data_IF_117382853905
#
_entry.id   IF_117382853905
#
_cell.length_a   1.000
_cell.length_b   1.000
_cell.length_c   1.000
_cell.angle_alpha   90.00
_cell.angle_beta   90.00
_cell.angle_gamma   90.00
#
_symmetry.space_group_name_H-M   'P 1'
#
loop_
_entity.id
_entity.type
_entity.pdbx_description
1 polymer ?
#
# COMPACT_ATOMS: atom_id res chain seq x y z
N UNK A 1 30.19 18.89 39.91
CA UNK A 1 30.90 17.72 39.65
C UNK A 1 31.13 17.25 38.61
N UNK A 2 32.03 17.37 38.34
CA UNK A 2 32.84 16.85 36.78
C UNK A 2 33.25 15.49 36.47
N UNK A 3 33.15 15.23 34.89
CA UNK A 3 34.36 14.51 34.29
C UNK A 3 33.94 12.98 34.25
N UNK A 4 33.36 11.92 33.84
CA UNK A 4 33.88 10.94 33.49
C UNK A 4 33.13 10.67 31.91
N UNK A 5 33.64 11.05 30.98
CA UNK A 5 33.73 10.36 29.94
C UNK A 5 34.55 10.56 28.57
N UNK A 6 35.43 8.98 28.90
CA UNK A 6 36.71 8.62 28.36
C UNK A 6 36.26 7.40 27.42
N UNK A 7 37.08 7.47 26.14
CA UNK A 7 37.71 6.54 24.99
C UNK A 7 36.74 5.47 24.65
N UNK A 8 36.27 5.34 23.91
CA UNK A 8 35.95 4.15 22.81
C UNK A 8 36.87 5.04 21.43
N UNK A 9 37.75 5.15 21.11
CA UNK A 9 38.47 5.60 19.60
C UNK A 9 38.75 4.33 19.45
N UNK A 10 38.07 3.33 18.61
CA UNK A 10 39.14 2.36 17.63
C UNK A 10 38.95 2.83 16.72
N UNK A 11 40.43 2.56 15.92
CA UNK A 11 40.84 2.92 15.28
C UNK A 11 40.06 2.39 13.67
N UNK A 12 40.32 2.84 12.64
CA UNK A 12 39.30 2.67 11.08
C UNK A 12 41.19 2.01 10.68
N UNK A 13 41.20 0.87 10.50
CA UNK A 13 42.69 0.85 9.02
C UNK A 13 42.04 0.87 8.33
N UNK A 14 42.26 1.30 7.05
CA UNK A 14 42.23 0.68 5.46
C UNK A 14 42.37 -0.08 5.18
N UNK A 15 41.76 -1.28 4.30
CA UNK A 15 41.63 -1.98 3.62
C UNK A 15 42.02 -1.73 2.46
N UNK A 16 43.50 -1.75 1.88
CA UNK A 16 43.53 -1.60 0.73
C UNK A 16 43.32 -3.24 -0.59
N UNK A 17 42.31 -3.03 -1.03
CA UNK A 17 42.02 -4.48 -2.03
C UNK A 17 42.07 -4.10 -3.54
N UNK A 18 43.21 -5.01 -4.33
CA UNK A 18 43.37 -4.51 -5.39
C UNK A 18 42.46 -4.77 -6.32
N UNK A 19 41.81 -4.72 -7.29
CA UNK A 19 40.96 -5.12 -8.43
C UNK A 19 41.94 -5.73 -9.17
N UNK A 20 42.01 -6.78 -9.53
CA UNK A 20 42.13 -7.71 -10.92
C UNK A 20 41.05 -7.96 -11.77
N UNK A 21 41.45 -6.95 -12.60
CA UNK A 21 40.01 -7.17 -13.54
C UNK A 21 40.45 -8.14 -14.67
N UNK A 22 39.37 -9.08 -14.36
CA UNK A 22 39.23 -10.54 -15.31
C UNK A 22 38.29 -9.87 -16.30
N UNK A 23 38.65 -10.09 -17.70
CA UNK A 23 38.08 -9.84 -18.85
C UNK A 23 37.28 -11.14 -19.06
N UNK A 24 35.55 -10.71 -18.81
CA UNK A 24 34.44 -11.48 -19.19
C UNK A 24 34.33 -11.67 -21.17
N UNK A 25 34.81 -12.31 -21.77
CA UNK A 25 34.76 -12.99 -22.83
C UNK A 25 32.78 -13.38 -23.34
N UNK A 26 32.04 -12.43 -23.65
CA UNK A 26 30.89 -11.86 -23.77
C UNK A 26 30.56 -13.25 -25.18
N UNK A 27 30.45 -14.41 -25.15
CA UNK A 27 29.61 -15.14 -26.66
C UNK A 27 28.20 -14.36 -26.87
N UNK A 28 28.76 -13.60 -27.94
CA UNK A 28 27.13 -13.35 -28.25
C UNK A 28 26.22 -14.33 -29.08
N UNK A 29 25.19 -14.69 -28.16
CA UNK A 29 24.19 -15.74 -28.54
C UNK A 29 23.41 -14.99 -29.75
N UNK A 30 23.61 -15.49 -30.86
CA UNK A 30 22.21 -15.28 -31.68
C UNK A 30 21.26 -15.27 -31.52
N UNK A 31 20.28 -14.19 -31.75
CA UNK A 31 19.19 -13.95 -31.66
C UNK A 31 18.60 -14.00 -32.88
N UNK A 32 18.35 -15.61 -33.24
CA UNK A 32 17.34 -15.37 -34.63
C UNK A 32 16.10 -14.35 -34.44
N UNK A 33 16.08 -13.49 -35.23
CA UNK A 33 15.21 -12.76 -35.47
C UNK A 33 14.16 -13.64 -36.65
N UNK A 34 12.83 -13.63 -35.87
CA UNK A 34 12.13 -14.38 -36.95
C UNK A 34 11.33 -13.31 -37.83
N UNK A 35 11.02 -13.01 -38.53
CA UNK A 35 10.00 -11.89 -39.18
C UNK A 35 9.04 -11.19 -38.67
N UNK A 36 8.75 -10.35 -38.10
CA UNK A 36 7.36 -9.63 -37.46
C UNK A 36 6.45 -9.18 -38.92
N UNK A 37 5.52 -10.26 -39.13
CA UNK A 37 4.35 -10.10 -40.22
C UNK A 37 3.62 -9.08 -39.31
N UNK A 38 3.91 -7.71 -40.05
CA UNK A 38 2.87 -6.50 -39.90
C UNK A 38 2.02 -7.11 -40.52
N UNK A 39 0.33 -7.29 -40.18
CA UNK A 39 -0.63 -7.16 -41.05
C UNK A 39 -1.05 -5.73 -40.91
N UNK A 40 -1.05 -5.00 -41.85
CA UNK A 40 -1.48 -3.71 -42.20
C UNK A 40 -3.17 -3.71 -42.00
N UNK A 41 -3.33 -2.92 -40.83
CA UNK A 41 -4.86 -2.84 -40.56
C UNK A 41 -5.26 -1.46 -41.32
N UNK A 42 -5.80 -1.42 -41.97
CA UNK A 42 -6.06 -0.07 -42.76
C UNK A 42 -7.01 0.58 -42.00
N UNK A 43 -6.86 1.77 -41.93
CA UNK A 43 -7.31 2.96 -41.03
C UNK A 43 -9.01 3.25 -41.72
N UNK A 44 -9.96 3.04 -41.03
CA UNK A 44 -10.98 4.11 -41.88
C UNK A 44 -11.90 4.35 -40.13
N UNK A 45 -12.63 5.57 -40.71
CA UNK A 45 -12.53 6.61 -39.87
C UNK A 45 -13.60 6.25 -38.51
N UNK A 46 -13.69 7.15 -37.47
CA UNK A 46 -14.31 7.59 -36.28
C UNK A 46 -15.67 6.93 -35.96
N UNK A 47 -15.61 6.09 -34.47
CA UNK A 47 -16.55 6.66 -33.84
C UNK A 47 -16.27 5.75 -32.49
N UNK A 48 -16.55 6.27 -31.49
CA UNK A 48 -17.24 5.75 -30.27
C UNK A 48 -16.63 4.49 -29.00
N UNK A 49 -16.23 5.61 -28.41
CA UNK A 49 -16.60 4.79 -26.39
C UNK A 49 -15.81 3.56 -26.61
N UNK A 50 -14.91 2.95 -26.05
CA UNK A 50 -14.52 1.61 -25.76
C UNK A 50 -13.57 1.67 -24.59
N UNK A 51 -13.64 2.49 -23.98
CA UNK A 51 -13.71 2.48 -21.86
C UNK A 51 -14.52 2.78 -21.24
N UNK A 52 -15.25 2.11 -20.98
CA UNK A 52 -16.74 2.48 -20.07
C UNK A 52 -15.92 2.43 -18.80
N UNK A 53 -15.83 3.55 -18.37
CA UNK A 53 -16.17 3.32 -16.63
C UNK A 53 -17.52 3.24 -16.22
N UNK A 54 -17.17 1.94 -15.79
CA UNK A 54 -18.20 1.59 -15.05
C UNK A 54 -18.23 1.61 -13.72
N UNK A 55 -18.47 2.59 -13.26
CA UNK A 55 -19.01 2.94 -11.65
C UNK A 55 -19.62 1.78 -11.14
N UNK A 56 -19.53 1.40 -10.59
CA UNK A 56 -20.18 0.58 -9.47
C UNK A 56 -19.93 0.93 -7.58
N UNK A 57 -20.14 2.33 -8.06
CA UNK A 57 -20.76 3.26 -6.63
C UNK A 57 -22.48 2.71 -6.46
N UNK A 58 -22.67 1.71 -5.64
CA UNK A 58 -24.08 1.87 -5.30
C UNK A 58 -24.27 1.36 -3.52
N UNK A 59 -23.85 2.19 -3.33
CA UNK A 59 -24.56 2.31 -2.14
C UNK A 59 -26.00 2.90 -1.98
N UNK A 60 -26.87 2.38 -1.28
CA UNK A 60 -28.14 2.54 -1.02
C UNK A 60 -30.20 1.53 -2.14
N UNK A 61 -29.74 1.15 -1.85
CA UNK A 61 -31.06 0.20 -2.39
C UNK A 61 -32.18 -0.23 -1.08
N UNK A 62 -32.53 0.78 -0.38
CA UNK A 62 -33.77 0.29 0.50
C UNK A 62 -34.46 1.44 1.13
N UNK A 63 -35.20 2.32 0.36
CA UNK A 63 -36.00 3.42 0.38
C UNK A 63 -37.12 2.59 -0.25
N UNK A 64 -38.33 2.31 0.87
CA UNK A 64 -39.39 1.64 0.47
C UNK A 64 -40.31 2.93 -0.09
N UNK A 65 -41.25 1.97 -0.75
CA UNK A 65 -42.81 2.99 -0.77
C UNK A 65 -43.25 3.78 -0.99
N UNK A 66 -43.97 4.57 -2.03
CA UNK A 66 -44.90 5.14 -2.61
C UNK A 66 -45.66 4.87 -3.86
N UNK A 67 -46.79 3.91 -3.78
CA UNK A 67 -47.37 3.92 -4.83
C UNK A 67 -48.00 4.68 -6.07
N UNK A 68 -47.76 3.82 -7.28
CA UNK A 68 -48.86 3.53 -8.53
C UNK A 68 -49.01 5.13 -9.26
N UNK A 69 -49.87 5.07 -10.58
CA UNK A 69 -49.33 4.03 -11.69
C UNK A 69 -50.00 5.23 -13.08
N UNK A 70 -49.53 4.49 -14.18
CA UNK A 70 -49.89 4.77 -15.55
C UNK A 70 -48.40 5.24 -16.59
N UNK A 71 -48.22 4.81 -17.84
CA UNK A 71 -48.45 4.18 -18.53
C UNK A 71 -48.02 3.48 -19.90
N UNK A 72 -48.68 2.64 -20.35
CA UNK A 72 -48.28 1.91 -21.91
C UNK A 72 -47.42 3.32 -22.93
N UNK A 73 -46.31 1.88 -23.09
CA UNK A 73 -45.46 2.37 -24.47
C UNK A 73 -44.57 1.14 -25.15
N UNK A 74 -45.07 -0.16 -25.51
CA UNK A 74 -44.21 -0.87 -25.99
C UNK A 74 -43.65 -0.70 -26.82
N UNK A 75 -42.22 -0.62 -27.02
CA UNK A 75 -41.46 -0.78 -28.08
C UNK A 75 -40.96 -2.09 -28.29
N UNK A 76 -41.40 -2.59 -29.77
CA UNK A 76 -40.98 -3.80 -29.93
C UNK A 76 -39.03 -3.62 -29.90
N UNK A 77 -38.42 -4.34 -29.12
CA UNK A 77 -36.56 -5.07 -29.02
C UNK A 77 -36.41 -5.59 -30.33
N UNK A 78 -35.45 -4.85 -31.22
CA UNK A 78 -34.84 -4.97 -32.35
C UNK A 78 -33.51 -6.17 -31.50
N UNK A 79 -33.94 -7.43 -31.55
CA UNK A 79 -32.60 -8.56 -31.47
C UNK A 79 -31.63 -7.93 -32.05
N UNK A 80 -30.50 -7.82 -31.82
CA UNK A 80 -29.01 -7.02 -32.01
C UNK A 80 -28.34 -8.98 -32.05
N UNK A 81 -28.27 -9.96 -33.01
CA UNK A 81 -27.62 -11.10 -32.87
C UNK A 81 -26.24 -10.16 -32.54
N UNK A 82 -25.18 -9.82 -31.27
CA UNK A 82 -24.00 -9.42 -31.40
C UNK A 82 -23.16 -10.94 -31.57
N UNK A 83 -23.09 -11.28 -32.92
CA UNK A 83 -21.95 -12.09 -32.92
C UNK A 83 -20.73 -11.51 -32.87
N UNK A 84 -20.27 -11.75 -31.49
CA UNK A 84 -19.21 -11.76 -30.88
C UNK A 84 -18.33 -13.00 -30.87
N UNK A 85 -17.18 -12.82 -31.66
CA UNK A 85 -16.18 -14.27 -32.01
C UNK A 85 -16.07 -15.12 -30.69
N UNK A 86 -16.38 -16.46 -30.87
CA UNK A 86 -16.45 -17.12 -29.80
C UNK A 86 -15.11 -17.20 -28.89
N UNK A 87 -14.86 -16.68 -27.64
CA UNK A 87 -13.59 -16.69 -26.74
C UNK A 87 -12.74 -17.82 -27.41
N UNK A 88 -11.70 -17.35 -27.37
CA UNK A 88 -10.54 -17.93 -27.79
C UNK A 88 -10.55 -19.76 -27.40
N UNK A 89 -10.56 -20.64 -27.92
CA UNK A 89 -10.54 -21.97 -26.69
C UNK A 89 -9.81 -22.29 -26.00
N UNK A 90 -8.14 -21.72 -26.30
CA UNK A 90 -7.45 -21.89 -25.83
C UNK A 90 -7.02 -20.60 -24.31
N UNK A 91 -7.61 -20.35 -23.96
CA UNK A 91 -7.88 -20.01 -22.63
C UNK A 91 -9.16 -20.73 -21.98
N UNK A 92 -8.53 -21.69 -20.96
CA UNK A 92 -9.73 -22.01 -19.86
C UNK A 92 -10.48 -20.92 -19.26
N UNK A 93 -11.94 -20.69 -19.44
CA UNK A 93 -12.87 -19.76 -19.05
C UNK A 93 -12.35 -19.95 -17.45
N UNK A 94 -12.35 -18.67 -17.02
CA UNK A 94 -11.87 -19.05 -14.94
C UNK A 94 -13.06 -19.49 -14.24
N UNK A 95 -12.30 -20.97 -14.54
CA UNK A 95 -13.32 -21.91 -13.42
C UNK A 95 -13.61 -20.93 -12.43
N UNK A 96 -15.13 -21.15 -12.07
CA UNK A 96 -15.37 -20.30 -10.65
C UNK A 96 -15.18 -21.00 -9.51
N UNK A 97 -13.87 -20.55 -9.60
CA UNK A 97 -12.77 -21.61 -8.10
C UNK A 97 -13.09 -20.71 -6.45
N UNK A 98 -13.91 -21.56 -6.13
CA UNK A 98 -14.29 -20.87 -4.52
C UNK A 98 -12.87 -20.20 -4.06
N UNK A 99 -13.40 -18.82 -3.58
CA UNK A 99 -11.63 -18.51 -2.85
C UNK A 99 -12.12 -18.73 -1.54
N UNK A 100 -12.75 -19.58 -1.23
CA UNK A 100 -12.60 -20.14 0.45
C UNK A 100 -11.77 -21.63 0.21
N UNK A 101 -11.42 -22.18 -0.95
CA UNK A 101 -11.40 -23.55 -1.27
C UNK A 101 -9.64 -23.41 -1.60
N UNK A 102 -9.39 -22.30 -2.46
CA UNK A 102 -8.07 -22.00 -2.87
C UNK A 102 -7.53 -21.50 -1.61
N UNK A 103 -8.11 -20.72 -0.58
CA UNK A 103 -7.31 -20.51 0.32
C UNK A 103 -6.68 -21.43 1.17
N UNK A 104 -7.48 -22.53 1.47
CA UNK A 104 -7.55 -23.95 2.26
C UNK A 104 -6.27 -24.96 1.95
N UNK A 105 -6.51 -25.11 0.24
CA UNK A 105 -5.98 -25.53 -0.84
C UNK A 105 -4.25 -25.30 -0.45
N UNK A 106 -3.71 -23.50 -0.61
CA UNK A 106 -2.70 -23.10 -0.37
C UNK A 106 -2.30 -23.07 1.24
N UNK A 107 -3.19 -23.02 2.07
CA UNK A 107 -2.65 -23.31 3.48
C UNK A 107 -1.99 -24.57 3.87
N UNK A 108 -2.87 -25.43 3.12
CA UNK A 108 -2.76 -26.67 3.82
C UNK A 108 -1.70 -27.49 3.07
N UNK A 109 -1.39 -27.08 2.04
CA UNK A 109 0.17 -27.23 1.04
C UNK A 109 1.10 -26.72 1.52
N UNK A 110 1.25 -25.50 2.12
CA UNK A 110 1.91 -24.64 2.91
C UNK A 110 2.46 -25.24 4.84
N UNK A 111 1.50 -25.12 4.80
CA UNK A 111 1.71 -26.02 6.22
C UNK A 111 2.12 -27.58 5.94
N UNK A 112 1.61 -28.43 5.57
CA UNK A 112 2.42 -29.73 4.78
C UNK A 112 4.02 -30.06 4.59
N UNK A 113 4.27 -28.35 4.30
CA UNK A 113 5.64 -28.46 4.27
C UNK A 113 6.52 -27.78 5.24
N UNK A 114 5.65 -27.10 5.89
CA UNK A 114 6.81 -25.77 6.78
C UNK A 114 6.28 -26.64 8.15
N UNK A 115 5.20 -27.24 8.68
CA UNK A 115 4.99 -28.03 9.91
C UNK A 115 5.14 -29.68 9.89
N UNK A 116 4.83 -30.02 8.72
CA UNK A 116 4.61 -31.85 8.71
C UNK A 116 5.96 -32.15 8.37
N UNK A 117 6.59 -31.62 7.53
CA UNK A 117 8.20 -31.54 6.52
C UNK A 117 7.67 -32.68 5.80
N UNK A 118 6.34 -32.67 5.09
CA UNK A 118 6.00 -33.87 4.41
C UNK A 118 5.80 -34.04 2.74
N UNK A 119 6.05 -32.47 2.80
CA UNK A 119 5.53 -31.89 1.23
C UNK A 119 6.39 -32.39 0.29
N UNK A 120 6.07 -32.93 -0.96
CA UNK A 120 6.93 -33.32 -1.99
C UNK A 120 7.46 -32.53 -2.81
N UNK A 121 7.21 -31.06 -2.89
CA UNK A 121 8.05 -30.23 -3.40
C UNK A 121 8.14 -28.85 -3.03
N UNK A 122 9.22 -27.88 -3.03
CA UNK A 122 9.36 -26.88 -2.65
C UNK A 122 8.62 -25.92 -2.78
N UNK A 123 7.71 -25.10 -1.89
CA UNK A 123 7.12 -24.16 -2.35
C UNK A 123 7.59 -22.71 -2.49
N UNK A 124 7.30 -21.98 -3.56
CA UNK A 124 7.68 -21.15 -4.15
C UNK A 124 7.33 -19.55 -3.64
N UNK A 125 7.82 -18.62 -3.61
CA UNK A 125 7.63 -17.14 -2.65
C UNK A 125 6.29 -16.78 -3.56
N UNK A 126 5.83 -16.93 -4.66
CA UNK A 126 4.60 -16.51 -4.80
C UNK A 126 3.54 -17.04 -4.06
N UNK A 127 3.31 -18.07 -3.39
CA UNK A 127 2.50 -18.39 -2.58
C UNK A 127 2.31 -17.54 -1.69
N UNK A 128 2.94 -16.86 -1.12
CA UNK A 128 3.08 -15.74 0.15
C UNK A 128 1.80 -14.94 -0.50
N UNK A 129 2.02 -14.31 -2.00
CA UNK A 129 1.31 -13.46 -2.34
C UNK A 129 0.09 -13.79 -2.96
N UNK A 130 -0.16 -14.79 -2.90
CA UNK A 130 -1.84 -15.88 -3.48
C UNK A 130 -2.36 -15.57 -1.53
N UNK A 131 -1.53 -15.96 -0.74
CA UNK A 131 -2.33 -16.50 0.16
C UNK A 131 -2.74 -14.98 1.03
N UNK A 132 -1.69 -14.21 1.17
CA UNK A 132 -2.38 -12.36 1.29
C UNK A 132 -3.68 -12.15 0.34
N UNK A 133 -3.06 -12.31 -1.07
CA UNK A 133 -4.56 -11.78 -1.75
C UNK A 133 -5.90 -12.69 -2.01
N UNK A 134 -5.88 -14.22 -1.17
CA UNK A 134 -7.16 -14.88 -1.20
C UNK A 134 -7.59 -14.83 0.42
N UNK A 135 -6.76 -14.48 1.64
CA UNK A 135 -7.28 -14.19 3.16
C UNK A 135 -8.10 -13.20 2.80
N UNK A 136 -9.30 -13.28 3.06
CA UNK A 136 -10.45 -11.97 2.45
C UNK A 136 -11.12 -11.89 4.31
N UNK A 137 -10.78 -12.88 5.28
CA UNK A 137 -10.59 -12.77 6.32
C UNK A 137 -9.76 -12.14 7.24
N UNK A 138 -9.85 -11.21 8.18
CA UNK A 138 -8.47 -11.46 9.48
C UNK A 138 -8.89 -11.99 10.07
N UNK A 139 -9.45 -13.67 10.37
CA UNK A 139 -9.06 -15.07 10.98
C UNK A 139 -8.00 -15.37 9.96
N UNK A 140 -8.48 -15.56 8.72
CA UNK A 140 -7.83 -16.13 7.79
C UNK A 140 -6.23 -15.90 7.73
N UNK A 141 -6.13 -14.26 7.48
CA UNK A 141 -4.83 -13.43 7.71
C UNK A 141 -3.82 -13.99 8.97
N UNK A 142 -4.49 -13.88 9.97
CA UNK A 142 -3.66 -14.35 11.59
C UNK A 142 -3.22 -15.66 11.47
N UNK A 143 -4.06 -16.77 10.69
CA UNK A 143 -3.43 -18.01 10.29
C UNK A 143 -2.76 -18.49 8.99
N UNK A 144 -2.27 -17.33 8.44
CA UNK A 144 -1.17 -17.22 7.27
C UNK A 144 -0.09 -16.91 8.31
N UNK A 145 -0.26 -15.96 9.24
CA UNK A 145 0.81 -14.75 10.09
C UNK A 145 1.42 -16.32 11.10
N UNK A 146 0.86 -17.63 11.77
CA UNK A 146 1.09 -18.41 12.32
C UNK A 146 2.45 -19.23 11.45
N UNK A 147 2.25 -18.84 10.12
CA UNK A 147 3.34 -19.57 9.31
C UNK A 147 4.52 -19.06 8.97
N UNK A 148 4.49 -18.05 9.17
CA UNK A 148 5.59 -17.45 9.26
C UNK A 148 6.93 -17.31 9.87
N UNK A 149 7.09 -17.60 11.04
CA UNK A 149 8.16 -18.49 11.90
C UNK A 149 8.57 -19.18 11.55
N UNK A 150 7.62 -20.68 10.78
CA UNK A 150 8.43 -21.44 10.08
C UNK A 150 8.97 -21.46 8.96
N UNK A 151 8.30 -20.72 8.31
CA UNK A 151 9.58 -20.03 7.01
C UNK A 151 10.56 -19.47 7.30
N UNK A 152 10.53 -18.56 8.46
CA UNK A 152 12.05 -17.92 8.78
C UNK A 152 12.68 -19.10 8.87
N UNK A 153 12.26 -19.99 10.13
CA UNK A 153 13.32 -20.91 10.34
C UNK A 153 13.63 -22.07 9.50
N UNK A 154 13.10 -21.99 8.51
CA UNK A 154 13.58 -22.87 7.36
C UNK A 154 15.11 -21.81 6.42
N UNK A 155 15.23 -20.86 7.16
CA UNK A 155 16.11 -19.94 6.48
C UNK A 155 15.67 -19.15 5.06
N UNK A 156 14.41 -19.29 5.53
CA UNK A 156 13.74 -18.07 3.75
C UNK A 156 13.52 -16.75 4.22
N UNK A 157 13.91 -15.66 3.44
CA UNK A 157 13.40 -14.46 3.45
C UNK A 157 11.96 -14.62 3.33
N UNK A 158 11.54 -12.93 3.30
CA UNK A 158 10.47 -12.14 2.83
C UNK A 158 11.01 -11.16 2.15
N UNK A 159 10.78 -11.40 0.64
CA UNK A 159 10.73 -9.89 0.01
C UNK A 159 10.27 -8.84 -0.10
N UNK A 160 10.82 -7.75 0.34
CA UNK A 160 9.90 -6.52 -0.01
C UNK A 160 8.27 -6.40 -0.75
N UNK A 161 8.41 -7.08 -1.82
CA UNK A 161 7.19 -7.26 -2.35
C UNK A 161 6.26 -8.06 -1.45
N UNK A 162 6.35 -9.10 -0.80
CA UNK A 162 5.63 -10.07 -0.03
C UNK A 162 5.18 -8.87 0.89
N UNK A 163 6.01 -8.27 1.62
CA UNK A 163 5.49 -6.83 3.21
C UNK A 163 4.88 -5.96 2.29
N UNK A 164 4.98 -5.41 1.38
CA UNK A 164 4.44 -4.48 0.92
C UNK A 164 2.22 -5.64 0.61
N UNK A 165 2.42 -6.88 0.02
CA UNK A 165 1.10 -7.61 -0.10
C UNK A 165 0.23 -7.38 1.71
N UNK A 166 1.11 -7.45 2.33
CA UNK A 166 0.62 -7.91 3.26
C UNK A 166 0.46 -6.65 4.14
N UNK A 167 0.81 -5.46 4.15
CA UNK A 167 0.35 -4.02 4.59
C UNK A 167 -0.75 -3.89 3.79
N UNK A 168 -0.90 -4.38 2.52
CA UNK A 168 -2.20 -3.86 1.73
C UNK A 168 -3.31 -4.42 2.03
N UNK A 169 -2.98 -6.00 2.62
CA UNK A 169 -4.32 -6.94 3.19
C UNK A 169 -4.69 -6.22 4.44
N UNK A 170 -3.81 -6.41 5.00
CA UNK A 170 -3.90 -5.18 6.57
C UNK A 170 -4.90 -4.50 6.65
N UNK A 171 -4.35 -3.61 5.44
CA UNK A 171 -5.43 -2.30 5.61
C UNK A 171 -6.53 -2.58 5.14
N UNK A 172 -6.87 -3.75 4.08
CA UNK A 172 -7.82 -3.63 3.29
C UNK A 172 -9.19 -4.36 4.45
N UNK A 173 -8.18 -5.47 5.12
CA UNK A 173 -9.34 -5.86 6.25
C UNK A 173 -9.56 -5.13 7.66
N UNK A 174 -8.74 -3.85 7.32
CA UNK A 174 -8.84 -3.15 8.82
C UNK A 174 -8.13 -3.76 10.07
N UNK A 175 -7.44 -4.72 9.71
CA UNK A 175 -6.82 -5.28 10.77
C UNK A 175 -5.73 -4.98 11.49
N UNK A 176 -4.98 -3.39 11.48
CA UNK A 176 -3.61 -2.80 11.60
C UNK A 176 -3.10 -3.60 13.28
N UNK A 177 -3.80 -3.85 14.15
CA UNK A 177 -2.83 -4.49 15.19
C UNK A 177 -2.48 -5.59 15.00
N UNK A 178 -3.22 -6.14 13.58
CA UNK A 178 -2.00 -7.89 13.81
C UNK A 178 -0.81 -7.18 12.88
N UNK A 179 -0.30 -6.41 12.14
CA UNK A 179 0.33 -5.73 11.76
C UNK A 179 1.43 -5.35 12.72
N UNK A 180 0.98 -4.90 13.23
CA UNK A 180 1.56 -4.20 15.14
C UNK A 180 2.24 -5.15 15.79
N UNK A 181 1.71 -6.94 15.85
CA UNK A 181 2.23 -7.51 16.48
C UNK A 181 3.46 -8.50 15.21
N UNK A 182 2.83 -8.75 14.18
CA UNK A 182 4.10 -8.90 12.94
C UNK A 182 5.03 -8.50 13.30
N UNK A 183 5.30 -6.58 12.71
CA UNK A 183 6.31 -5.81 13.09
C UNK A 183 7.09 -5.99 14.39
N UNK A 184 5.95 -5.76 15.46
CA UNK A 184 6.87 -5.52 16.84
C UNK A 184 7.80 -6.79 17.06
N UNK A 185 7.30 -8.33 16.90
CA UNK A 185 8.48 -9.11 16.99
C UNK A 185 9.54 -9.44 15.96
N UNK A 186 9.58 -8.40 15.29
CA UNK A 186 10.77 -9.08 13.66
C UNK A 186 11.81 -10.05 14.21
N UNK A 187 12.36 -10.33 15.54
CA UNK A 187 12.99 -11.85 15.35
C UNK A 187 12.00 -12.77 14.77
N UNK A 188 10.69 -13.39 15.57
CA UNK A 188 9.78 -14.10 15.67
C UNK A 188 9.31 -14.36 14.22
N UNK A 189 8.96 -13.13 13.51
CA UNK A 189 7.87 -13.77 12.36
C UNK A 189 9.46 -12.87 10.66
N UNK A 190 10.50 -12.50 11.09
CA UNK A 190 10.82 -12.23 9.80
C UNK A 190 10.85 -11.29 8.84
N UNK A 191 9.31 -10.39 8.72
CA UNK A 191 9.02 -9.63 7.99
C UNK A 191 10.19 -8.38 8.41
N UNK A 192 10.76 -7.82 6.82
CA UNK A 192 11.31 -6.66 7.21
C UNK A 192 10.57 -5.68 6.87
N UNK A 193 10.25 -4.48 7.35
CA UNK A 193 9.45 -3.63 6.99
C UNK A 193 9.88 -2.67 6.53
N UNK A 194 9.58 -1.99 4.97
CA UNK A 194 9.71 -1.02 4.20
C UNK A 194 8.86 0.23 4.22
N UNK A 195 9.52 1.33 4.00
CA UNK A 195 8.80 2.46 4.09
C UNK A 195 7.88 2.42 3.59
N UNK A 196 7.43 1.67 1.99
CA UNK A 196 5.93 2.20 1.57
C UNK A 196 4.95 1.45 2.30
N UNK A 197 5.15 0.05 2.63
CA UNK A 197 4.68 -0.68 3.70
C UNK A 197 4.23 0.07 4.99
N UNK A 198 5.14 0.67 5.46
CA UNK A 198 4.71 1.37 6.87
C UNK A 198 3.78 2.43 6.54
N UNK A 199 4.26 2.98 5.54
CA UNK A 199 2.99 3.93 4.76
C UNK A 199 1.43 3.80 4.97
N UNK A 200 1.34 2.78 4.66
CA UNK A 200 -0.04 2.10 4.36
C UNK A 200 -0.56 1.15 5.84
N UNK A 201 0.43 1.05 6.91
CA UNK A 201 0.31 0.48 7.85
C UNK A 201 -0.06 1.62 8.92
N UNK A 202 0.64 2.83 8.91
CA UNK A 202 0.51 3.89 9.45
C UNK A 202 -1.02 4.68 9.21
N UNK A 203 -0.91 5.00 7.70
CA UNK A 203 -3.24 5.53 7.36
C UNK A 203 -3.42 4.33 7.90
N UNK A 204 -3.68 2.66 8.05
CA UNK A 204 -4.66 1.87 8.44
C UNK A 204 -4.72 2.19 10.32
N UNK A 205 -3.74 2.45 10.66
CA UNK A 205 -3.42 2.47 12.31
C UNK A 205 -4.30 4.02 12.43
N UNK A 206 -4.23 4.75 12.10
CA UNK A 206 -4.71 6.46 12.27
C UNK A 206 -6.75 6.38 11.84
N UNK A 207 -6.69 5.18 11.16
CA UNK A 207 -8.42 5.01 10.75
C UNK A 207 -8.88 4.52 12.17
N UNK A 208 -8.13 3.23 12.43
CA UNK A 208 -8.62 2.11 13.09
C UNK A 208 -8.17 1.84 14.73
N UNK A 209 -7.01 2.28 15.12
CA UNK A 209 -6.21 2.24 16.14
C UNK A 209 -6.26 3.18 16.96
N UNK A 210 -6.00 3.21 18.61
CA UNK A 210 -5.66 3.94 19.33
C UNK A 210 -4.34 4.77 18.79
N UNK A 211 -4.04 6.65 18.87
CA UNK A 211 -3.22 6.88 18.87
C UNK A 211 -1.57 6.51 19.06
N UNK A 212 -1.93 5.81 20.36
CA UNK A 212 -0.63 4.69 21.09
C UNK A 212 -0.42 3.96 20.37
N UNK A 213 -1.22 3.25 19.28
CA UNK A 213 -0.89 2.34 18.41
C UNK A 213 0.07 2.26 17.34
N UNK A 214 -0.19 4.22 17.13
CA UNK A 214 0.22 5.02 15.97
C UNK A 214 2.14 5.07 16.41
N UNK A 215 2.04 5.39 17.46
CA UNK A 215 3.33 6.30 18.31
C UNK A 215 4.37 4.76 18.60
N UNK A 216 3.31 3.82 19.00
CA UNK A 216 4.71 2.62 19.03
C UNK A 216 4.84 1.98 17.55
N UNK A 217 3.87 2.08 16.59
CA UNK A 217 4.60 1.75 14.82
C UNK A 217 5.39 2.30 14.62
N UNK A 218 5.53 3.52 15.03
CA UNK A 218 6.61 4.88 14.29
C UNK A 218 7.61 4.54 15.19
N UNK A 219 7.75 4.10 16.06
CA UNK A 219 8.82 3.77 17.11
C UNK A 219 9.57 2.52 15.88
N UNK A 220 9.29 1.75 15.81
CA UNK A 220 9.41 0.72 14.60
C UNK A 220 10.38 1.10 13.78
N UNK A 221 10.16 2.33 13.38
CA UNK A 221 11.41 2.68 11.96
C UNK A 221 12.18 2.96 12.06
N UNK A 222 12.79 3.11 13.40
CA UNK A 222 14.39 3.11 13.87
C UNK A 222 14.91 1.79 14.07
N UNK A 223 14.31 0.81 14.51
CA UNK A 223 14.54 -0.77 14.59
C UNK A 223 14.77 -1.55 13.40
N UNK A 224 14.23 -0.72 12.25
CA UNK A 224 14.22 -1.45 10.66
C UNK A 224 15.10 -0.40 10.20
N UNK A 225 16.01 0.21 10.12
CA UNK A 225 16.52 1.42 9.71
C UNK A 225 15.90 1.99 8.75
N UNK A 226 14.86 2.45 9.30
CA UNK A 226 14.04 3.47 8.21
C UNK A 226 14.17 4.51 8.55
N UNK A 227 13.97 5.61 7.38
CA UNK A 227 14.31 7.03 7.84
C UNK A 227 13.51 7.54 9.15
N UNK A 228 13.56 8.41 9.96
CA UNK A 228 12.70 9.03 10.86
C UNK A 228 11.14 9.59 10.67
N UNK A 229 9.82 9.06 11.46
CA UNK A 229 9.19 9.73 10.69
C UNK A 229 8.94 10.93 10.71
N UNK A 230 10.14 11.91 11.05
CA UNK A 230 10.07 13.56 11.34
C UNK A 230 10.46 13.61 9.75
N UNK A 231 10.92 12.85 9.28
CA UNK A 231 11.33 13.35 7.62
C UNK A 231 11.05 12.50 6.54
N UNK A 232 9.84 12.02 7.12
CA UNK A 232 8.87 11.45 5.85
C UNK A 232 7.35 12.37 5.95
N UNK A 233 6.95 13.11 4.87
CA UNK A 233 6.00 14.10 4.96
C UNK A 233 4.30 13.03 5.39
N UNK A 234 4.26 12.07 5.09
CA UNK A 234 3.46 11.25 5.00
C UNK A 234 2.67 10.99 6.23
N UNK A 235 4.12 9.99 6.96
CA UNK A 235 4.12 9.58 8.27
C UNK A 235 4.03 10.63 9.43
N UNK A 236 4.52 11.82 9.31
CA UNK A 236 4.54 12.95 10.13
C UNK A 236 3.29 13.59 9.72
N UNK A 237 2.25 13.22 9.02
CA UNK A 237 1.51 14.31 9.13
C UNK A 237 0.32 12.90 9.59
N UNK A 238 0.42 11.68 9.47
CA UNK A 238 -0.34 10.88 10.32
C UNK A 238 -0.37 10.94 11.70
N UNK A 239 1.30 11.10 11.96
CA UNK A 239 1.61 10.86 13.62
C UNK A 239 1.31 12.39 14.27
N UNK A 240 1.24 13.59 13.73
CA UNK A 240 0.26 14.62 14.00
C UNK A 240 -0.70 14.69 14.06
N UNK A 241 -1.57 14.00 13.18
CA UNK A 241 -2.89 13.87 13.61
C UNK A 241 -3.47 12.99 14.41
N UNK A 242 -2.82 11.83 14.36
CA UNK A 242 -3.01 10.78 15.39
C UNK A 242 -2.95 11.43 17.15
N UNK A 243 -1.94 12.64 17.05
CA UNK A 243 -1.72 12.82 18.45
C UNK A 243 -2.75 14.11 18.64
N UNK A 244 -2.91 14.88 17.96
CA UNK A 244 -4.24 15.94 17.79
C UNK A 244 -5.50 14.97 18.44
N UNK A 245 -5.83 13.36 17.57
CA UNK A 245 -7.44 13.22 18.04
C UNK A 245 -7.11 12.36 19.89
N UNK A 246 -6.08 12.25 19.99
CA UNK A 246 -6.08 12.45 21.44
C UNK A 246 -6.07 13.32 22.65
N UNK A 247 -5.85 13.88 22.18
CA UNK A 247 -5.93 15.54 22.75
C UNK A 247 -5.36 15.58 24.51
N UNK A 248 -4.30 15.23 24.78
CA UNK A 248 -3.66 15.13 26.12
C UNK A 248 -2.73 15.69 26.07
N UNK A 249 -2.46 16.40 27.25
CA UNK A 249 -1.45 17.22 27.48
C UNK A 249 0.17 17.01 27.02
N UNK A 250 0.44 15.55 27.15
CA UNK A 250 1.15 14.96 26.61
C UNK A 250 1.52 15.09 25.27
N UNK A 251 0.11 14.66 24.84
CA UNK A 251 0.01 14.47 23.20
C UNK A 251 0.65 15.72 22.81
N UNK A 252 -0.37 16.54 23.14
CA UNK A 252 -0.27 18.11 22.51
C UNK A 252 0.74 19.12 22.35
N UNK A 253 1.67 18.79 23.81
CA UNK A 253 2.60 19.23 23.62
C UNK A 253 3.98 18.41 22.38
N UNK A 254 4.15 17.08 22.46
CA UNK A 254 4.45 16.37 20.99
C UNK A 254 3.86 16.65 19.82
N UNK A 255 2.82 17.40 19.67
CA UNK A 255 2.19 17.51 18.75
C UNK A 255 2.94 18.92 18.46
N UNK A 256 2.86 20.11 19.15
CA UNK A 256 3.18 21.21 19.15
C UNK A 256 5.15 21.08 18.43
N UNK A 257 5.73 20.38 19.28
CA UNK A 257 6.92 19.84 19.29
C UNK A 257 7.36 19.17 17.42
N UNK A 258 6.20 18.46 16.75
CA UNK A 258 6.06 18.30 15.60
C UNK A 258 5.51 19.11 14.90
N UNK A 259 5.21 20.61 14.58
CA UNK A 259 4.97 21.24 13.83
C UNK A 259 5.76 22.00 12.72
N UNK A 260 6.98 22.01 13.27
CA UNK A 260 8.28 22.86 12.61
C UNK A 260 8.55 21.82 12.29
N UNK A 261 8.95 21.01 12.20
CA UNK A 261 9.18 19.54 11.41
C UNK A 261 8.17 19.15 9.84
N UNK A 262 6.98 19.45 10.22
CA UNK A 262 6.33 19.52 9.12
C UNK A 262 6.40 20.59 7.97
N UNK A 263 6.19 21.88 9.02
CA UNK A 263 6.52 23.12 8.08
C UNK A 263 7.60 22.89 7.29
N UNK A 264 8.61 22.54 7.48
CA UNK A 264 9.89 22.42 6.95
C UNK A 264 10.07 21.43 5.41
N UNK A 265 9.21 19.74 5.70
CA UNK A 265 9.17 19.25 4.93
C UNK A 265 7.89 19.75 3.61
N UNK A 266 6.97 20.52 4.31
CA UNK A 266 6.18 20.78 3.17
C UNK A 266 7.03 22.15 2.50
N UNK A 267 7.86 22.90 3.05
CA UNK A 267 8.80 23.52 2.55
C UNK A 267 9.66 23.53 1.49
N UNK A 268 9.99 22.28 1.95
CA UNK A 268 11.15 21.19 1.25
C UNK A 268 10.29 20.11 -0.15
N UNK A 269 8.96 20.34 -0.18
CA UNK A 269 8.17 19.46 -1.07
C UNK A 269 7.30 20.50 -1.59
N UNK A 270 7.99 19.99 -3.27
CA UNK A 270 7.17 20.87 -4.27
C UNK A 270 5.58 20.86 -4.58
N UNK A 271 4.79 21.81 -4.10
CA UNK A 271 3.35 21.43 -4.01
C UNK A 271 2.90 20.98 -5.31
N UNK A 272 3.33 21.09 -6.75
CA UNK A 272 3.15 20.88 -7.83
C UNK A 272 3.29 19.40 -7.73
N UNK A 273 4.61 18.76 -7.44
CA UNK A 273 4.98 17.66 -7.32
C UNK A 273 3.93 16.28 -6.89
N UNK A 274 2.64 17.19 -5.81
CA UNK A 274 1.99 16.57 -4.99
C UNK A 274 0.51 16.66 -5.64
N UNK A 275 0.71 17.16 -6.61
CA UNK A 275 -1.27 17.15 -7.05
C UNK A 275 -1.67 16.09 -7.39
N UNK A 276 -3.14 16.23 -7.33
CA UNK A 276 -3.66 15.16 -7.87
C UNK A 276 -4.37 14.93 -9.25
N UNK A 277 -3.87 15.77 -10.12
CA UNK A 277 -4.32 15.68 -11.58
C UNK A 277 -3.14 14.98 -12.25
N UNK A 278 -2.26 14.95 -12.11
CA UNK A 278 -1.01 14.10 -12.59
C UNK A 278 -1.19 13.10 -13.30
N UNK A 279 -1.83 12.42 -14.55
CA UNK A 279 -2.18 11.88 -15.04
C UNK A 279 -1.68 10.49 -14.86
N UNK A 280 0.12 10.59 -14.50
CA UNK A 280 0.65 8.88 -15.13
C UNK A 280 1.13 8.45 -13.85
N UNK A 281 0.39 8.95 -12.62
CA UNK A 281 1.31 7.96 -11.37
C UNK A 281 0.56 7.48 -11.46
N UNK A 282 1.05 6.26 -10.70
CA UNK A 282 1.10 4.80 -10.01
C UNK A 282 -0.20 4.91 -9.24
N UNK A 283 -0.84 4.03 -9.04
CA UNK A 283 -2.32 4.15 -8.44
C UNK A 283 -1.73 4.26 -6.55
N UNK A 284 -0.56 3.81 -6.41
CA UNK A 284 -0.16 3.67 -5.09
C UNK A 284 -0.04 4.58 -4.71
N UNK A 285 0.91 5.67 -5.99
CA UNK A 285 1.46 7.27 -5.74
C UNK A 285 0.20 8.00 -5.30
N UNK A 286 -0.87 8.02 -6.31
CA UNK A 286 -2.30 8.65 -6.65
C UNK A 286 -3.05 8.14 -5.11
N UNK A 287 -2.79 7.11 -4.55
CA UNK A 287 -3.62 6.91 -3.00
C UNK A 287 -2.77 7.73 -2.39
N UNK A 288 -1.78 7.67 -2.19
CA UNK A 288 -0.65 8.13 -1.04
C UNK A 288 -1.14 9.80 -1.36
N UNK A 289 -0.94 10.54 -2.42
CA UNK A 289 -1.65 11.78 -2.36
C UNK A 289 -2.89 12.32 -1.88
N UNK A 290 -3.75 11.35 -2.06
CA UNK A 290 -5.35 11.35 -1.74
C UNK A 290 -5.22 11.11 0.18
N UNK A 291 -4.39 10.76 0.32
CA UNK A 291 -4.29 10.24 1.98
C UNK A 291 -3.76 11.70 2.76
N UNK A 292 -2.55 11.72 2.14
CA UNK A 292 -1.83 13.06 2.50
C UNK A 292 -3.15 14.42 2.31
N UNK A 293 -3.43 14.37 1.09
CA UNK A 293 -4.86 15.96 1.26
C UNK A 293 -5.67 15.62 2.42
N UNK A 294 -5.97 14.70 2.38
CA UNK A 294 -7.15 14.55 3.74
C UNK A 294 -7.07 14.66 4.91
N UNK A 295 -5.51 13.82 4.90
CA UNK A 295 -4.89 14.21 6.93
C UNK A 295 -4.58 15.88 6.62
N UNK A 296 -4.15 16.38 5.79
CA UNK A 296 -3.23 17.73 6.00
C UNK A 296 -4.72 18.57 6.20
N UNK A 297 -6.13 18.32 5.45
CA UNK A 297 -7.14 19.12 5.24
C UNK A 297 -7.81 18.98 7.14
N UNK A 298 -7.70 17.60 7.29
CA UNK A 298 -8.49 17.77 8.85
C UNK A 298 -7.15 18.19 10.26
N UNK A 299 -5.74 18.25 10.13
CA UNK A 299 -4.59 18.91 10.52
C UNK A 299 -5.11 20.14 10.48
N UNK A 300 -5.55 21.00 9.47
CA UNK A 300 -5.99 22.13 9.53
C UNK A 300 -7.01 22.70 10.55
N UNK A 301 -7.88 21.85 10.38
CA UNK A 301 -8.81 22.12 11.76
C UNK A 301 -8.42 21.71 13.12
N UNK A 302 -7.50 20.77 12.82
CA UNK A 302 -6.76 20.87 14.65
C UNK A 302 -6.33 21.69 15.07
N UNK A 303 -5.55 22.06 14.27
CA UNK A 303 -4.51 23.43 14.46
C UNK A 303 -5.10 24.74 14.84
N UNK A 304 -6.57 24.98 13.88
CA UNK A 304 -7.08 25.93 13.84
C UNK A 304 -7.60 25.52 15.18
N UNK A 305 -8.19 24.23 15.72
CA UNK A 305 -8.44 24.36 17.16
C UNK A 305 -8.01 24.36 18.22
N UNK A 306 -6.74 24.37 18.26
CA UNK A 306 -5.87 24.49 19.33
C UNK A 306 -5.12 25.84 19.03
N UNK A 307 -5.84 26.85 18.22
CA UNK A 307 -5.19 28.22 18.66
C UNK A 307 -3.67 28.05 17.90
N UNK A 308 -2.75 27.03 16.76
CA UNK A 308 -1.91 26.78 16.10
C UNK A 308 -2.01 27.74 14.79
N UNK A 309 -1.17 28.59 14.61
CA UNK A 309 -1.08 28.97 13.44
C UNK A 309 -0.84 28.56 12.25
N UNK A 310 -1.67 28.39 11.39
CA UNK A 310 -2.10 26.97 10.27
C UNK A 310 -1.46 27.77 8.61
N UNK A 311 -1.56 29.08 8.22
CA UNK A 311 -1.49 30.29 7.84
C UNK A 311 -0.68 29.30 6.17
N UNK A 312 0.44 28.98 6.81
CA UNK A 312 1.42 28.05 5.53
C UNK A 312 0.31 27.16 5.16
N UNK A 313 0.01 26.03 5.72
CA UNK A 313 -0.60 24.98 5.39
C UNK A 313 -1.64 25.08 4.43
N UNK A 314 -2.45 26.53 4.61
CA UNK A 314 -3.63 27.11 3.91
C UNK A 314 -2.76 27.18 2.55
N UNK A 315 -1.74 28.09 2.33
CA UNK A 315 -1.16 28.49 1.19
C UNK A 315 -0.66 27.45 0.63
N UNK A 316 0.20 25.87 1.51
CA UNK A 316 0.90 24.88 0.20
C UNK A 316 -0.49 23.95 0.16
N UNK A 317 -1.42 23.98 0.38
CA UNK A 317 -3.26 23.28 0.24
C UNK A 317 -3.46 23.62 -0.88
N UNK A 318 -3.42 25.12 -0.68
CA UNK A 318 -3.76 26.06 -2.46
C UNK A 318 -3.12 25.53 -3.33
N UNK A 319 -2.05 25.78 -2.89
CA UNK A 319 -0.83 25.57 -4.28
C UNK A 319 -0.69 24.44 -5.02
N UNK A 320 -0.92 23.06 -4.19
CA UNK A 320 -1.33 21.79 -4.61
C UNK A 320 -2.17 21.33 -5.29
N UNK A 321 -3.09 22.29 -5.22
CA UNK A 321 -4.10 21.50 -5.70
C UNK A 321 -5.46 21.08 -4.90
N UNK A 322 -4.92 20.33 -3.05
CA UNK A 322 -5.70 19.81 -3.06
C UNK A 322 -7.18 20.65 -2.28
N UNK A 323 -7.22 21.78 -2.11
CA UNK A 323 -8.30 22.87 -1.90
C UNK A 323 -9.27 22.65 -2.53
N UNK A 324 -9.01 22.91 -3.90
CA UNK A 324 -10.33 22.66 -5.22
C UNK A 324 -10.85 21.45 -5.01
N UNK A 325 -9.82 20.35 -4.98
CA UNK A 325 -10.03 18.63 -5.22
C UNK A 325 -11.06 18.27 -3.96
N UNK A 326 -10.76 18.72 -2.63
CA UNK A 326 -11.74 18.41 -1.77
C UNK A 326 -12.59 19.28 -1.61
N UNK A 327 -13.20 20.17 -2.41
CA UNK A 327 -14.44 21.12 -2.03
C UNK A 327 -15.20 20.26 -3.08
N UNK A 328 -14.27 19.77 -4.41
CA UNK A 328 -15.14 18.40 -5.40
C UNK A 328 -15.90 17.20 -4.81
N UNK A 329 -15.79 17.07 -3.64
CA UNK A 329 -16.10 15.62 -3.14
C UNK A 329 -17.23 15.86 -2.42
#
# INVERSE_FOLDING_TARGET
MATVFAAFRRALRPAALGRVARPCRLHARAIHSSPIVLKNKSSNDASDNLFGESEDDSGDLFAEDHAAPKSDATKPAVDRPTDLPPKNPSVPAPANIDPTARFEDLYQFLHAYLVEKNGPSIPRDSIWVHLFNVSDTPERLERVVELLPKWRDAQRGFKPSMVMHFARRVQKLRCPQLALKVFGDRPKYGLDLTLPAARIICQSLLVRASPQDVLTFTSLFSVYGLPPVSSDLLCTAFLLRALFLQASDESLTVARSLVPALQTLLANTAPESMSLSVSRTRRDEKRQRRWLAYTLHNLQHDLAAHGIEHVWLDEWMAASGYKAALASQ
#
